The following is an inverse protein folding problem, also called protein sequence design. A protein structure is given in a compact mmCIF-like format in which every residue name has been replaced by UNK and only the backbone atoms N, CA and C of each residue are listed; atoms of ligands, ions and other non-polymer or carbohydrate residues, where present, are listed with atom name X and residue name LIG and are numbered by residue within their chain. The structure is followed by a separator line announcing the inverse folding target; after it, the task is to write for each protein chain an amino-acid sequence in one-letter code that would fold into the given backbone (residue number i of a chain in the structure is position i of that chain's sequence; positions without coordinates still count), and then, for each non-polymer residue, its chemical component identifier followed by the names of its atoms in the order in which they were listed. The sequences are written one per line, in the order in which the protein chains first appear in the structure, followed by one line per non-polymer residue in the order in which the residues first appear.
data_IF_168603773198
#
_entry.id   IF_168603773198
#
_cell.length_a   1.000
_cell.length_b   1.000
_cell.length_c   1.000
_cell.angle_alpha   90.00
_cell.angle_beta   90.00
_cell.angle_gamma   90.00
#
_symmetry.space_group_name_H-M   'P 1'
#
loop_
_entity.id
_entity.type
_entity.pdbx_description
1 polymer ?
#
# COMPACT_ATOMS: atom_id res chain seq x y z
N UNK A 1 7.62 1.26 -10.03
CA UNK A 1 8.69 2.39 -10.42
C UNK A 1 8.73 3.69 -9.59
N UNK A 2 9.75 4.76 -9.93
CA UNK A 2 9.80 5.98 -8.72
C UNK A 2 8.61 6.73 -8.37
N UNK A 3 7.94 6.69 -9.29
CA UNK A 3 6.66 7.77 -9.17
C UNK A 3 5.86 6.83 -8.40
N UNK A 4 5.66 5.03 -8.25
CA UNK A 4 4.99 4.89 -6.66
C UNK A 4 5.90 4.46 -5.34
N UNK A 5 6.50 5.28 -5.69
CA UNK A 5 7.24 5.33 -3.90
C UNK A 5 7.04 6.24 -3.01
N UNK A 6 6.13 7.45 -3.51
CA UNK A 6 5.52 8.38 -2.22
C UNK A 6 4.03 7.52 -2.11
N UNK A 7 3.75 6.37 -2.83
CA UNK A 7 2.34 5.57 -2.58
C UNK A 7 2.57 4.65 -1.86
N UNK A 8 3.65 3.63 -2.03
CA UNK A 8 4.15 2.87 -1.17
C UNK A 8 4.55 3.20 0.09
N UNK A 9 4.71 4.32 0.41
CA UNK A 9 5.20 5.27 1.97
C UNK A 9 3.97 5.65 2.79
N UNK A 10 3.04 5.98 1.92
CA UNK A 10 1.90 6.53 2.24
C UNK A 10 0.85 5.10 2.85
N UNK A 11 0.81 4.26 1.91
CA UNK A 11 0.17 3.15 2.32
C UNK A 11 -0.01 2.46 3.58
N UNK A 12 0.91 2.50 4.14
CA UNK A 12 1.12 1.98 5.81
C UNK A 12 0.36 2.59 6.82
N UNK A 13 0.16 4.56 6.55
CA UNK A 13 -0.07 5.36 7.15
C UNK A 13 -1.87 5.75 6.81
N UNK A 14 -1.93 5.35 5.95
CA UNK A 14 -3.14 6.28 5.11
C UNK A 14 -3.99 5.66 3.87
N UNK A 15 -4.86 5.11 4.56
CA UNK A 15 -5.80 4.87 2.60
C UNK A 15 -6.61 5.78 2.47
N UNK A 16 -6.86 6.49 2.72
CA UNK A 16 -7.04 8.12 2.27
C UNK A 16 -6.11 8.28 1.58
N UNK A 17 -5.12 8.96 1.89
CA UNK A 17 -3.96 9.60 1.20
C UNK A 17 -3.43 8.95 0.03
N UNK A 18 -3.16 7.33 0.34
CA UNK A 18 -2.70 6.74 -0.83
C UNK A 18 -3.94 6.47 -1.88
N UNK A 19 -4.92 6.93 -1.85
CA UNK A 19 -5.98 7.04 -2.69
C UNK A 19 -6.28 8.11 -3.59
N UNK A 20 -5.73 9.57 -2.54
CA UNK A 20 -5.45 10.89 -3.22
C UNK A 20 -3.98 10.06 -4.76
N UNK A 21 -2.65 9.74 -3.76
CA UNK A 21 -1.53 9.50 -4.55
C UNK A 21 -2.33 8.89 -5.72
N UNK A 22 -2.87 7.68 -5.52
CA UNK A 22 -3.49 6.77 -6.85
C UNK A 22 -3.89 7.34 -7.79
N UNK A 23 -4.45 7.93 -7.46
CA UNK A 23 -5.76 8.63 -8.34
C UNK A 23 -4.60 10.14 -9.22
N UNK A 24 -4.23 10.64 -8.56
CA UNK A 24 -2.92 11.11 -9.09
C UNK A 24 -2.29 10.35 -10.56
N UNK A 25 -1.28 9.31 -9.96
CA UNK A 25 -0.78 8.34 -10.95
C UNK A 25 -1.89 8.12 -12.19
N UNK A 26 -3.26 7.41 -11.46
CA UNK A 26 -3.80 7.34 -13.09
C UNK A 26 -4.25 8.68 -13.64
N UNK A 27 -4.19 9.57 -13.69
CA UNK A 27 -4.55 10.98 -14.12
C UNK A 27 -3.54 11.50 -15.14
N UNK A 28 -2.48 10.86 -14.30
CA UNK A 28 -0.60 11.30 -15.17
C UNK A 28 -0.52 10.29 -16.44
N UNK A 29 -0.26 9.20 -16.05
CA UNK A 29 -0.25 7.98 -16.36
C UNK A 29 -0.73 7.38 -17.78
N UNK A 30 -2.08 7.75 -16.87
CA UNK A 30 -3.61 6.99 -17.65
C UNK A 30 -4.13 5.52 -17.17
N UNK A 31 -5.14 4.84 -16.90
CA UNK A 31 -5.73 3.94 -16.17
C UNK A 31 -4.64 2.11 -16.94
N UNK A 32 -4.22 2.31 -17.86
CA UNK A 32 -3.75 1.85 -18.63
C UNK A 32 -2.45 1.24 -18.23
N UNK A 33 -1.66 2.22 -17.71
CA UNK A 33 0.30 2.44 -17.83
C UNK A 33 0.45 1.54 -16.43
N UNK A 34 1.31 0.87 -16.54
CA UNK A 34 2.24 -0.10 -16.19
C UNK A 34 2.47 0.70 -14.63
N UNK A 35 2.32 1.91 -14.49
CA UNK A 35 2.67 2.68 -13.47
C UNK A 35 1.29 3.07 -12.49
N UNK A 36 0.28 2.80 -13.06
CA UNK A 36 -1.65 2.88 -12.72
C UNK A 36 -1.78 1.54 -12.03
N UNK A 37 -1.21 0.47 -13.30
CA UNK A 37 -1.53 -1.20 -12.59
C UNK A 37 -0.54 -0.83 -11.51
N UNK A 38 0.85 -1.06 -11.13
CA UNK A 38 1.82 -1.23 -10.44
C UNK A 38 0.74 -0.96 -8.88
N UNK A 39 0.32 0.82 -8.79
CA UNK A 39 -0.26 1.44 -8.25
C UNK A 39 -1.28 0.70 -7.70
N UNK A 40 -2.35 0.46 -8.48
CA UNK A 40 -4.14 0.07 -8.54
C UNK A 40 -3.46 -1.33 -7.62
N UNK A 41 -2.91 -2.35 -7.71
CA UNK A 41 -2.15 -3.42 -7.18
C UNK A 41 -1.67 -3.17 -5.38
N UNK A 42 -0.73 -2.15 -5.41
CA UNK A 42 -0.51 -2.07 -4.24
C UNK A 42 -1.74 -1.48 -3.30
N UNK A 43 -2.34 -0.90 -3.87
CA UNK A 43 -3.58 0.01 -3.20
C UNK A 43 -4.46 -1.36 -2.88
N UNK A 44 -4.58 -2.18 -3.92
CA UNK A 44 -5.83 -3.37 -3.25
C UNK A 44 -5.12 -4.42 -2.78
N UNK A 45 -4.15 -4.65 -2.68
CA UNK A 45 -3.30 -5.99 -2.05
C UNK A 45 -2.83 -6.04 -0.26
N UNK A 46 -3.24 -4.31 0.13
CA UNK A 46 -2.72 -4.79 1.61
C UNK A 46 -3.18 -3.29 2.21
N UNK A 47 -3.63 -3.45 3.60
CA UNK A 47 -4.16 -2.72 4.20
C UNK A 47 -3.22 -1.86 5.01
N UNK A 48 -4.14 -0.37 5.85
CA UNK A 48 -3.19 0.43 6.49
C UNK A 48 -2.27 0.15 7.88
N UNK A 49 -1.57 -0.46 7.75
CA UNK A 49 -1.17 -0.97 9.31
C UNK A 49 -1.40 -0.15 10.74
N UNK A 50 -1.08 1.24 10.63
CA UNK A 50 -0.86 1.80 11.65
C UNK A 50 -2.77 2.15 11.79
N UNK A 51 -3.76 2.17 10.67
CA UNK A 51 -5.31 2.21 11.04
C UNK A 51 -5.24 0.59 11.73
N UNK A 52 -4.78 -0.47 11.24
CA UNK A 52 -5.42 -2.01 11.59
C UNK A 52 -4.92 -1.40 13.42
N UNK A 53 -3.62 -0.93 13.66
CA UNK A 53 -2.79 -1.13 14.94
C UNK A 53 -4.24 -0.17 15.79
N UNK A 54 -4.54 1.32 15.31
CA UNK A 54 -5.23 2.38 16.06
C UNK A 54 -6.87 1.64 16.51
N UNK A 55 -7.46 0.96 15.43
CA UNK A 55 -9.05 1.04 15.08
C UNK A 55 -9.61 -0.56 14.95
N UNK A 56 -8.42 -1.55 14.23
CA UNK A 56 -8.79 -2.85 14.76
C UNK A 56 -8.67 -3.46 15.84
N UNK A 57 -7.42 -3.33 16.21
CA UNK A 57 -6.78 -3.57 17.86
C UNK A 57 -7.42 -2.62 18.50
N UNK A 58 -8.22 -1.70 18.72
CA UNK A 58 -8.19 -0.62 19.95
C UNK A 58 -10.07 -1.06 20.21
N UNK A 59 -10.45 -1.76 19.41
CA UNK A 59 -11.76 -1.99 19.07
C UNK A 59 -11.65 -3.30 19.74
N UNK A 60 -11.07 -4.40 20.18
CA UNK A 60 -11.04 -5.31 20.58
C UNK A 60 -10.23 -5.39 22.04
N UNK A 61 -9.87 -4.10 21.96
CA UNK A 61 -8.77 -3.77 23.08
C UNK A 61 -7.50 -4.46 23.58
N UNK A 62 -6.81 -4.88 22.40
CA UNK A 62 -5.83 -4.96 22.47
C UNK A 62 -4.68 -4.37 22.65
N UNK A 63 -3.65 -4.56 24.08
CA UNK A 63 -2.90 -3.74 24.33
C UNK A 63 -1.25 -4.43 24.06
N UNK A 64 -0.94 -5.34 23.53
CA UNK A 64 0.37 -5.76 23.04
C UNK A 64 0.04 -5.70 21.81
N UNK A 65 1.00 -4.34 21.59
CA UNK A 65 1.05 -4.49 19.81
C UNK A 65 2.61 -4.25 19.28
N UNK A 66 3.29 -4.47 20.42
CA UNK A 66 5.10 -4.02 19.98
C UNK A 66 5.60 -5.00 18.32
N UNK A 67 4.87 -6.33 18.41
CA UNK A 67 5.68 -7.02 17.30
C UNK A 67 4.26 -6.99 16.10
N UNK A 68 3.71 -6.41 16.48
CA UNK A 68 2.30 -6.27 15.23
C UNK A 68 2.50 -5.78 14.37
N UNK A 69 3.54 -4.13 14.90
CA UNK A 69 3.47 -2.68 14.09
C UNK A 69 5.10 -3.18 13.15
N UNK A 70 5.87 -4.59 13.42
CA UNK A 70 7.20 -4.46 12.54
C UNK A 70 6.58 -5.98 11.65
N UNK A 71 5.49 -6.78 12.18
CA UNK A 71 5.03 -7.60 11.08
C UNK A 71 4.42 -7.22 9.94
N UNK A 72 3.32 -5.84 10.56
CA UNK A 72 2.78 -5.24 9.26
C UNK A 72 3.35 -4.51 8.44
N UNK A 73 4.57 -3.78 8.88
CA UNK A 73 5.71 -2.93 8.20
C UNK A 73 6.16 -3.96 7.11
N UNK A 74 6.71 -5.01 7.87
CA UNK A 74 7.27 -5.92 7.36
C UNK A 74 5.90 -6.51 5.35
N UNK A 75 5.18 -6.85 6.35
CA UNK A 75 4.14 -7.48 5.46
C UNK A 75 3.69 -6.14 4.08
N UNK A 76 3.70 -4.70 4.31
CA UNK A 76 3.48 -3.93 3.87
C UNK A 76 4.60 -3.76 2.93
N UNK A 77 5.73 -4.16 3.31
CA UNK A 77 6.84 -3.84 2.42
C UNK A 77 7.38 -5.16 1.29
N UNK A 78 6.90 -6.27 1.74
CA UNK A 78 6.88 -7.77 0.50
C UNK A 78 5.62 -7.16 0.06
N UNK A 79 4.43 -6.55 -0.09
CA UNK A 79 3.31 -6.35 -0.91
C UNK A 79 3.50 -5.18 -1.87
N UNK A 80 4.61 -4.40 -1.65
CA UNK A 80 5.07 -3.30 -2.27
C UNK A 80 5.50 -4.01 -3.51
N UNK A 81 6.67 -4.71 -3.09
CA UNK A 81 7.74 -5.28 -4.03
C UNK A 81 7.14 -6.55 -4.47
N UNK A 82 5.94 -6.95 -4.27
CA UNK A 82 5.42 -7.92 -5.02
C UNK A 82 4.19 -7.15 -5.99
N UNK A 83 3.98 -5.95 -5.67
CA UNK A 83 3.40 -5.65 -6.45
C UNK A 83 3.76 -5.16 -8.32
N UNK A 84 5.17 -4.76 -7.26
CA UNK A 84 5.91 -4.37 -8.60
C UNK A 84 6.62 -5.64 -9.68
N UNK A 85 6.43 -6.37 -8.70
CA UNK A 85 7.38 -7.84 -9.35
C UNK A 85 6.17 -8.66 -10.50
N UNK A 86 5.26 -8.48 -10.04
CA UNK A 86 4.08 -9.58 -10.43
C UNK A 86 3.22 -8.43 -11.87
N UNK A 87 3.91 -6.96 -11.49
CA UNK A 87 2.59 -6.23 -12.29
C UNK A 87 3.71 -6.11 -13.75
N UNK A 88 5.51 -6.19 -13.24
CA UNK A 88 6.25 -6.44 -14.40
C UNK A 88 6.11 -8.02 -14.78
N UNK A 89 5.96 -8.69 -14.51
CA UNK A 89 5.77 -9.96 -15.21
C UNK A 89 4.50 -10.45 -16.01
N UNK A 90 3.65 -9.31 -15.96
CA UNK A 90 2.55 -9.56 -16.38
C UNK A 90 1.82 -8.64 -17.83
N UNK A 91 2.46 -7.35 -17.29
CA UNK A 91 1.94 -6.13 -18.05
C UNK A 91 3.48 -5.50 -18.26
N UNK A 92 4.25 -6.48 -18.07
CA UNK A 92 5.72 -4.87 -18.57
C UNK A 92 6.25 -5.73 -19.76
#
# INVERSE_FOLDING_TARGET
PPENLPLALMRPLSGSGSLGLLTDLINQHGPDSLIAKIGATMFGSTETTFYVLAVYFGSVGIRKTRHALAAGLFADAVGVFSAVYICRFFFG
#
